data_IF_380935689349
#
_entry.id   IF_380935689349
#
_cell.length_a   1.000
_cell.length_b   1.000
_cell.length_c   1.000
_cell.angle_alpha   90.00
_cell.angle_beta   90.00
_cell.angle_gamma   90.00
#
_symmetry.space_group_name_H-M   'P 1'
#
loop_
_entity.id
_entity.type
_entity.pdbx_description
1 polymer ?
#
# COMPACT_ATOMS: atom_id res chain seq x y z
N UNK A 1 -6.78 2.50 -0.81
CA UNK A 1 -5.94 1.48 -1.64
C UNK A 1 -5.83 0.49 -0.63
N UNK A 2 -5.25 -1.33 -0.89
CA UNK A 2 -5.16 -1.81 -0.60
C UNK A 2 -3.74 -2.72 -0.76
N UNK A 3 -2.73 -2.84 -0.08
CA UNK A 3 -1.21 -3.58 -0.66
C UNK A 3 -1.15 -4.68 0.16
N UNK A 4 -0.94 -6.08 -0.90
CA UNK A 4 -0.44 -7.22 -0.24
C UNK A 4 0.47 -7.98 -1.04
N UNK A 5 1.71 -8.46 0.38
CA UNK A 5 3.10 -8.65 0.09
C UNK A 5 3.13 -9.88 0.29
N UNK A 6 3.56 -11.15 -0.32
CA UNK A 6 4.01 -12.19 0.40
C UNK A 6 5.67 -12.41 0.53
N UNK A 7 5.71 -13.38 1.28
CA UNK A 7 6.90 -13.63 1.89
C UNK A 7 7.82 -14.41 0.42
N UNK A 8 7.37 -14.34 -0.96
CA UNK A 8 8.14 -15.07 -2.08
C UNK A 8 8.28 -13.34 -3.28
N UNK A 9 8.03 -12.26 -2.79
CA UNK A 9 8.13 -11.21 -3.51
C UNK A 9 7.10 -11.18 -4.51
N UNK A 10 6.03 -11.79 -4.13
CA UNK A 10 4.55 -11.49 -4.77
C UNK A 10 4.30 -10.08 -4.24
N UNK A 11 3.10 -9.15 -4.92
CA UNK A 11 2.96 -7.64 -4.85
C UNK A 11 1.60 -7.82 -5.50
N UNK A 12 0.68 -7.27 -4.46
CA UNK A 12 -1.18 -7.26 -5.14
C UNK A 12 -1.22 -5.70 -5.03
N UNK A 13 -2.05 -5.21 -5.52
CA UNK A 13 -2.17 -3.70 -4.96
C UNK A 13 -3.27 -3.73 -5.63
N UNK A 14 -4.87 -3.43 -4.91
CA UNK A 14 -5.86 -2.27 -5.27
C UNK A 14 -6.10 -1.27 -4.89
N UNK A 15 -6.94 -0.15 -5.58
CA UNK A 15 -7.62 0.71 -4.97
C UNK A 15 -8.59 1.55 -5.74
N UNK A 16 -9.07 2.36 -5.14
CA UNK A 16 -10.12 3.36 -5.66
C UNK A 16 -10.20 4.12 -5.46
N UNK A 17 -10.51 4.89 -7.00
CA UNK A 17 -10.30 6.40 -7.05
C UNK A 17 -11.70 7.36 -6.99
N UNK A 18 -12.27 8.02 -5.92
CA UNK A 18 -13.70 8.36 -5.41
C UNK A 18 -13.87 9.41 -6.40
N UNK A 19 -13.05 10.00 -7.19
CA UNK A 19 -13.39 11.62 -8.23
C UNK A 19 -13.57 10.64 -9.73
N UNK A 20 -12.66 9.95 -10.34
CA UNK A 20 -13.59 8.79 -11.19
C UNK A 20 -14.29 7.59 -10.79
N UNK A 21 -14.75 7.33 -9.75
CA UNK A 21 -15.69 6.24 -9.63
C UNK A 21 -14.97 5.04 -10.15
N UNK A 22 -13.46 4.71 -10.58
CA UNK A 22 -12.74 3.95 -10.83
C UNK A 22 -11.99 2.69 -9.70
N UNK A 23 -11.74 1.67 -10.37
CA UNK A 23 -11.73 0.73 -9.29
C UNK A 23 -9.95 0.12 -10.08
N UNK A 24 -9.20 0.04 -9.54
CA UNK A 24 -7.74 -0.40 -10.16
C UNK A 24 -7.32 -1.92 -9.80
N UNK A 25 -6.53 -2.32 -10.22
CA UNK A 25 -6.68 -4.25 -9.75
C UNK A 25 -4.61 -4.35 -10.24
N UNK A 26 -4.09 -4.08 -9.48
CA UNK A 26 -2.76 -4.53 -9.91
C UNK A 26 -3.03 -6.40 -9.62
N UNK A 27 -2.77 -7.64 -10.33
CA UNK A 27 -2.85 -8.31 -9.80
C UNK A 27 -1.25 -9.08 -9.81
N UNK A 28 -1.58 -9.99 -8.58
CA UNK A 28 -0.56 -10.39 -8.15
C UNK A 28 1.04 -11.00 -9.22
N UNK A 29 1.91 -9.77 -9.47
CA UNK A 29 3.63 -9.73 -10.10
C UNK A 29 4.37 -9.93 -8.93
N UNK A 30 4.98 -11.29 -8.98
CA UNK A 30 6.50 -11.57 -9.15
C UNK A 30 7.45 -10.12 -9.38
N UNK A 31 7.60 -9.49 -8.41
CA UNK A 31 8.83 -8.38 -8.38
C UNK A 31 10.29 -9.01 -7.54
N UNK A 32 11.06 -8.76 -8.26
CA UNK A 32 12.46 -8.48 -6.91
C UNK A 32 12.49 -7.86 -6.31
N UNK A 33 12.03 -6.60 -6.22
CA UNK A 33 11.94 -5.72 -5.06
C UNK A 33 10.77 -4.96 -4.75
N UNK A 34 10.20 -5.52 -4.11
CA UNK A 34 8.52 -5.28 -3.56
C UNK A 34 8.13 -3.91 -3.28
N UNK A 35 9.86 -3.42 -2.50
CA UNK A 35 9.13 -2.09 -1.89
C UNK A 35 9.89 -1.00 -2.53
N UNK A 36 10.55 -0.90 -4.16
CA UNK A 36 10.32 0.19 -5.15
C UNK A 36 9.42 0.17 -6.28
N UNK A 37 8.34 -1.24 -5.99
CA UNK A 37 7.47 -0.70 -6.93
C UNK A 37 5.99 -0.36 -5.81
N UNK A 38 5.94 -0.68 -4.93
CA UNK A 38 5.12 -0.18 -3.48
C UNK A 38 5.45 1.58 -3.70
N UNK A 39 6.92 2.05 -3.31
CA UNK A 39 6.96 3.24 -3.51
C UNK A 39 6.69 4.16 -5.03
N UNK A 40 6.90 3.31 -5.94
CA UNK A 40 6.76 4.09 -7.68
C UNK A 40 4.89 4.02 -7.20
N UNK A 41 3.98 3.20 -6.69
CA UNK A 41 2.41 3.14 -6.50
C UNK A 41 2.31 4.40 -5.69
N UNK A 42 2.80 4.90 -4.83
CA UNK A 42 2.56 5.46 -3.79
C UNK A 42 2.68 6.92 -4.47
N UNK A 43 3.80 7.28 -5.23
CA UNK A 43 4.06 8.43 -6.22
C UNK A 43 2.75 8.71 -7.17
N UNK A 44 2.60 7.63 -7.77
CA UNK A 44 1.54 7.79 -9.21
C UNK A 44 0.09 7.89 -8.50
N UNK A 45 -0.50 7.36 -7.75
CA UNK A 45 -1.64 6.97 -6.39
C UNK A 45 -1.77 8.10 -5.89
N UNK A 46 -1.12 8.45 -5.21
CA UNK A 46 -0.97 9.49 -3.92
C UNK A 46 -2.18 8.94 -3.64
N UNK A 47 -2.24 7.83 -2.63
CA UNK A 47 -3.78 7.39 -2.06
C UNK A 47 -3.69 7.67 -0.46
N UNK A 48 -5.10 8.58 -0.17
CA UNK A 48 -4.90 9.03 0.77
C UNK A 48 -5.33 7.83 2.19
N UNK A 49 -5.33 7.08 2.11
CA UNK A 49 -5.57 5.70 3.10
C UNK A 49 -5.03 4.59 2.27
N UNK A 50 -4.22 3.46 3.40
CA UNK A 50 -3.68 2.29 2.85
C UNK A 50 -4.26 1.38 4.03
N UNK A 51 -4.82 0.45 3.12
CA UNK A 51 -4.70 -0.80 4.34
C UNK A 51 -3.65 -2.20 4.24
N UNK A 52 -3.35 -2.25 5.55
CA UNK A 52 -2.27 -3.79 5.35
C UNK A 52 -2.80 -4.60 5.73
N UNK A 53 -2.84 -5.76 5.32
CA UNK A 53 -2.97 -6.79 6.17
C UNK A 53 -2.04 -6.95 7.45
N UNK A 54 -2.89 -8.18 8.51
CA UNK A 54 -2.20 -7.95 10.00
C UNK A 54 -0.76 -8.65 9.70
N UNK A 55 -1.00 -9.60 8.69
CA UNK A 55 0.51 -10.60 8.19
C UNK A 55 1.39 -9.81 7.23
N UNK A 56 1.62 -8.32 7.35
CA UNK A 56 2.65 -7.86 6.37
C UNK A 56 4.01 -8.51 6.61
N UNK A 57 5.40 -8.45 5.85
CA UNK A 57 6.17 -8.38 5.81
C UNK A 57 6.72 -6.91 6.64
N UNK A 58 7.87 -7.35 8.05
CA UNK A 58 8.46 -6.51 8.61
C UNK A 58 9.07 -5.12 7.54
N UNK A 59 9.78 -5.43 6.73
CA UNK A 59 10.55 -4.41 6.12
C UNK A 59 9.26 -3.63 4.94
N UNK A 60 8.33 -4.21 4.54
CA UNK A 60 6.94 -3.30 4.21
C UNK A 60 6.13 -2.73 5.23
N UNK A 61 5.98 -3.03 6.35
CA UNK A 61 5.56 -2.43 7.60
C UNK A 61 6.43 -1.12 7.86
N UNK A 62 7.57 -1.01 8.06
CA UNK A 62 8.71 -0.40 8.36
C UNK A 62 8.11 1.07 7.41
N UNK A 63 8.79 0.86 6.28
CA UNK A 63 8.18 1.81 5.09
C UNK A 63 7.46 2.10 5.32
N UNK A 64 6.16 2.17 5.47
CA UNK A 64 4.80 2.92 5.20
C UNK A 64 4.21 3.21 7.28
N UNK A 65 5.48 3.22 7.97
CA UNK A 65 5.80 3.48 8.91
C UNK A 65 6.29 4.86 9.20
N UNK A 66 7.48 5.03 8.40
CA UNK A 66 8.53 5.84 8.10
C UNK A 66 7.99 7.18 7.51
N UNK A 67 6.75 6.85 6.63
CA UNK A 67 5.57 7.74 5.73
C UNK A 67 4.56 7.73 6.88
N UNK A 68 4.74 7.96 7.87
CA UNK A 68 2.99 7.92 8.80
C UNK A 68 2.59 9.59 9.13
N UNK A 69 1.47 9.92 9.33
CA UNK A 69 0.73 11.18 10.01
C UNK A 69 -0.23 10.53 11.10
N UNK A 70 -0.31 9.41 10.79
CA UNK A 70 -1.63 8.75 12.21
C UNK A 70 -2.01 7.49 11.96
N UNK A 71 -1.97 6.82 13.16
CA UNK A 71 -2.66 5.35 13.41
C UNK A 71 -3.74 5.16 13.95
N UNK A 72 -5.10 4.40 13.31
CA UNK A 72 -5.95 4.03 14.18
C UNK A 72 -6.44 2.70 14.20
N UNK A 73 -7.11 2.52 15.92
CA UNK A 73 -6.80 0.70 16.52
C UNK A 73 -7.35 0.31 16.14
N UNK A 74 -8.18 -0.24 14.67
CA UNK A 74 -9.05 -0.94 14.79
C UNK A 74 -8.71 -2.25 13.42
N UNK A 75 -7.50 -2.13 13.26
CA UNK A 75 -7.14 -2.66 11.54
C UNK A 75 -6.07 -1.92 11.01
N UNK A 76 -4.25 -1.92 10.96
CA UNK A 76 -3.66 -0.78 10.60
C UNK A 76 -4.24 -0.04 9.06
N UNK A 77 -4.78 1.16 9.35
CA UNK A 77 -5.14 1.85 8.28
C UNK A 77 -4.32 3.43 8.76
N UNK A 78 -3.64 3.34 7.06
CA UNK A 78 -2.66 4.15 7.15
C UNK A 78 -2.80 5.32 6.74
N UNK A 79 -3.34 6.53 6.90
CA UNK A 79 -3.62 8.29 6.43
C UNK A 79 -1.88 8.63 6.27
N UNK A 80 -2.25 9.30 4.50
CA UNK A 80 -1.30 10.13 4.03
C UNK A 80 -2.06 11.04 3.91
N UNK A 81 -0.87 12.35 4.18
CA UNK A 81 -1.38 13.53 4.34
C UNK A 81 -0.75 14.04 2.69
N UNK A 82 -1.30 14.88 1.48
CA UNK A 82 -0.77 15.54 0.23
C UNK A 82 -0.40 16.83 1.09
N UNK A 83 0.67 17.12 0.32
CA UNK A 83 1.54 18.44 0.30
C UNK A 83 0.82 19.12 -0.27
#
# INVERSE_FOLDING_TARGET
MAVFVREKGKLGCAYYNSDEGNLFLLQEMSCAEPLQLIETIMVHVQPTTILLPLKTPDPVLRFFEQHKTTVDQGGLVYRWATM
#
